data_IF_327181006456
#
_entry.id   IF_327181006456
#
_cell.length_a   1.000
_cell.length_b   1.000
_cell.length_c   1.000
_cell.angle_alpha   90.00
_cell.angle_beta   90.00
_cell.angle_gamma   90.00
#
_symmetry.space_group_name_H-M   'P 1'
#
loop_
_entity.id
_entity.type
_entity.pdbx_description
1 polymer ?
#
# COMPACT_ATOMS: atom_id res chain seq x y z
N UNK A 1 26.64 10.75 44.10
CA UNK A 1 25.48 10.10 44.60
C UNK A 1 23.91 11.18 44.32
N UNK A 2 23.10 10.56 43.65
CA UNK A 2 21.76 10.71 43.67
C UNK A 2 20.81 12.18 43.69
N UNK A 3 19.49 11.99 43.45
CA UNK A 3 18.76 11.95 42.36
C UNK A 3 17.48 13.43 42.24
N UNK A 4 17.14 14.47 41.81
CA UNK A 4 15.93 14.58 41.40
C UNK A 4 15.16 14.49 39.90
N UNK A 5 14.55 14.01 39.53
CA UNK A 5 13.44 13.54 38.80
C UNK A 5 13.08 14.37 38.38
N UNK A 6 12.65 14.59 36.68
CA UNK A 6 11.75 15.09 36.04
C UNK A 6 10.61 14.40 35.72
N UNK A 7 9.46 14.34 36.84
CA UNK A 7 8.22 14.11 36.19
C UNK A 7 7.48 14.81 35.13
N UNK A 8 6.69 14.40 34.15
CA UNK A 8 5.55 14.48 33.50
C UNK A 8 5.42 13.85 32.18
N UNK A 9 4.58 12.85 32.28
CA UNK A 9 3.61 12.37 30.74
C UNK A 9 3.72 11.50 30.47
N UNK A 10 2.93 9.92 30.32
CA UNK A 10 2.65 9.01 29.99
C UNK A 10 2.77 9.97 28.26
N UNK A 11 3.72 9.09 27.62
CA UNK A 11 3.17 8.97 25.90
C UNK A 11 3.24 7.69 25.95
N UNK A 12 2.43 7.61 25.27
CA UNK A 12 1.96 5.31 25.49
C UNK A 12 3.47 5.23 24.76
N UNK A 13 3.98 3.86 24.83
CA UNK A 13 5.01 3.22 24.08
C UNK A 13 3.80 2.63 22.82
N UNK A 14 4.53 3.46 21.68
CA UNK A 14 3.43 2.93 20.70
C UNK A 14 3.79 2.20 20.09
N UNK A 15 3.96 1.03 20.65
CA UNK A 15 3.39 -0.70 20.03
C UNK A 15 3.79 -0.22 18.43
N UNK A 16 5.40 -0.66 18.41
CA UNK A 16 5.54 -0.56 16.86
C UNK A 16 4.60 -1.98 15.93
N UNK A 17 3.37 -1.03 15.83
CA UNK A 17 1.85 -2.02 14.73
C UNK A 17 1.07 -0.69 14.34
N UNK A 18 1.56 0.33 14.53
CA UNK A 18 0.71 1.34 13.76
C UNK A 18 0.46 1.40 12.44
N UNK A 19 -0.62 0.27 11.43
CA UNK A 19 -0.75 0.07 10.54
C UNK A 19 -1.41 1.56 10.08
N UNK A 20 0.24 2.16 9.21
CA UNK A 20 -0.10 3.27 8.40
C UNK A 20 -0.61 2.90 6.94
N UNK A 21 -1.65 2.93 6.52
CA UNK A 21 -2.20 3.26 4.88
C UNK A 21 -1.36 4.55 4.23
N UNK A 22 -0.75 5.32 5.55
CA UNK A 22 -0.30 6.56 4.73
C UNK A 22 0.67 6.26 3.99
N UNK A 23 1.22 5.35 3.95
CA UNK A 23 1.75 4.49 2.48
C UNK A 23 1.53 3.95 1.09
N UNK A 24 0.12 4.03 1.39
CA UNK A 24 -0.85 3.61 0.47
C UNK A 24 -0.35 4.84 -0.53
N UNK A 25 0.22 4.89 -1.50
CA UNK A 25 0.61 5.83 -2.58
C UNK A 25 -0.43 5.22 -3.99
N UNK A 26 -1.43 6.36 -3.82
CA UNK A 26 -2.50 6.37 -4.31
C UNK A 26 -2.84 6.13 -5.79
N UNK A 27 -0.95 6.12 -6.65
CA UNK A 27 -1.12 5.79 -7.64
C UNK A 27 -0.67 4.08 -7.66
N UNK A 28 -0.50 3.01 -7.07
CA UNK A 28 -0.20 1.93 -7.06
C UNK A 28 -1.54 1.43 -6.00
N UNK A 29 -2.35 0.11 -6.47
CA UNK A 29 -2.99 -0.60 -5.65
C UNK A 29 -1.83 -1.72 -5.36
N UNK A 30 -1.77 -1.69 -3.63
CA UNK A 30 -1.04 -2.69 -2.82
C UNK A 30 -1.87 -3.89 -3.20
N UNK A 31 -2.82 -4.29 -2.94
CA UNK A 31 -3.97 -5.90 -3.29
C UNK A 31 -2.52 -6.18 -4.30
N UNK A 32 -3.00 -4.90 -5.53
CA UNK A 32 -2.47 -6.16 -7.11
C UNK A 32 -0.97 -5.91 -7.04
N UNK A 33 -0.53 -5.46 -6.01
CA UNK A 33 1.35 -5.57 -5.54
C UNK A 33 1.86 -6.43 -5.28
N UNK A 34 0.83 -6.90 -4.34
CA UNK A 34 1.03 -8.08 -3.24
C UNK A 34 0.76 -9.40 -3.88
N UNK A 35 -0.08 -9.44 -5.04
CA UNK A 35 -0.14 -10.38 -5.96
C UNK A 35 0.86 -10.28 -6.79
N UNK A 36 1.89 -9.78 -6.92
CA UNK A 36 3.00 -10.04 -7.82
C UNK A 36 2.43 -9.19 -9.10
N UNK A 37 1.71 -8.16 -9.12
CA UNK A 37 1.57 -7.46 -10.90
C UNK A 37 2.00 -5.57 -10.24
N UNK A 38 2.09 -4.94 -11.28
CA UNK A 38 2.69 -3.84 -11.23
C UNK A 38 1.87 -2.91 -10.46
N UNK A 39 0.17 -3.12 -10.27
CA UNK A 39 -0.68 -2.67 -9.39
C UNK A 39 -0.56 -1.02 -9.34
N UNK A 40 -0.23 -0.46 -10.70
CA UNK A 40 0.07 0.97 -11.04
C UNK A 40 -0.96 1.21 -11.39
N UNK A 41 -1.98 2.54 -10.66
CA UNK A 41 -3.00 3.06 -11.00
C UNK A 41 -2.98 4.36 -11.57
N UNK A 42 -3.80 4.47 -12.55
CA UNK A 42 -4.24 5.54 -13.44
C UNK A 42 -5.33 6.78 -12.83
N UNK A 43 -4.85 7.41 -11.57
CA UNK A 43 -6.02 8.34 -11.01
C UNK A 43 -7.48 9.00 -11.68
N UNK A 44 -7.05 9.58 -12.64
CA UNK A 44 -7.85 10.18 -13.63
C UNK A 44 -9.16 9.21 -14.15
N UNK A 45 -8.59 7.94 -14.22
CA UNK A 45 -9.58 7.15 -14.76
C UNK A 45 -10.05 5.85 -14.10
N UNK A 46 -9.10 6.22 -12.64
CA UNK A 46 -9.20 4.58 -11.92
C UNK A 46 -8.68 3.16 -12.53
N UNK A 47 -8.16 3.75 -13.60
CA UNK A 47 -7.65 1.83 -14.58
C UNK A 47 -6.04 1.74 -13.54
N UNK A 48 -6.31 0.41 -13.45
CA UNK A 48 -5.21 -0.47 -12.74
C UNK A 48 -3.95 -1.16 -14.11
N UNK A 49 -2.88 -1.21 -13.56
CA UNK A 49 -1.67 -2.04 -14.45
C UNK A 49 -1.83 -3.94 -14.06
N UNK A 50 -2.02 -4.29 -14.64
CA UNK A 50 -2.50 -6.24 -13.88
C UNK A 50 -1.29 -6.78 -14.58
N UNK A 51 0.15 -6.07 -15.39
CA UNK A 51 1.36 -6.64 -15.74
C UNK A 51 2.08 -7.39 -14.20
N UNK A 52 2.95 -8.11 -14.51
CA UNK A 52 3.45 -8.91 -13.36
C UNK A 52 4.68 -7.17 -13.33
N UNK A 53 4.84 -7.68 -11.89
CA UNK A 53 5.72 -6.56 -10.99
C UNK A 53 6.76 -6.63 -11.81
N UNK A 54 7.50 -5.14 -12.47
CA UNK A 54 9.40 -5.20 -13.38
C UNK A 54 8.59 -5.83 -14.66
N UNK A 55 7.57 -5.53 -15.53
CA UNK A 55 7.25 -6.03 -16.48
C UNK A 55 8.04 -5.36 -17.74
N UNK A 56 8.44 -6.14 -18.63
CA UNK A 56 9.56 -4.77 -19.92
C UNK A 56 8.33 -4.53 -20.46
N UNK A 57 7.90 -3.62 -20.66
CA UNK A 57 6.72 -2.65 -21.56
C UNK A 57 5.81 -1.43 -20.81
N UNK A 58 5.54 -0.82 -21.87
CA UNK A 58 4.46 0.16 -20.84
C UNK A 58 3.50 -0.76 -20.33
N UNK A 59 3.14 0.23 -19.02
CA UNK A 59 2.10 -0.50 -18.44
C UNK A 59 0.95 -0.40 -19.43
N UNK A 60 -0.27 -1.77 -19.07
CA UNK A 60 -1.50 -1.90 -19.45
C UNK A 60 -2.74 -1.58 -18.74
N UNK A 61 -3.10 -0.80 -18.49
CA UNK A 61 -4.57 -0.29 -17.77
C UNK A 61 -5.47 -0.54 -18.31
N UNK A 62 -6.30 -1.91 -16.98
CA UNK A 62 -7.16 -2.31 -17.59
C UNK A 62 -8.16 -1.46 -16.44
N UNK A 63 -9.46 -2.23 -16.73
CA UNK A 63 -10.63 -1.08 -16.31
C UNK A 63 -10.61 -1.95 -14.73
N UNK A 64 -10.79 -0.76 -13.69
CA UNK A 64 -10.82 -1.48 -11.86
C UNK A 64 -11.75 -2.69 -11.59
N UNK A 65 -12.69 -2.88 -12.40
CA UNK A 65 -13.49 -4.31 -12.64
C UNK A 65 -12.53 -5.42 -12.61
N UNK A 66 -11.67 -5.19 -14.00
CA UNK A 66 -10.96 -6.56 -14.04
C UNK A 66 -9.62 -6.44 -13.20
N UNK A 67 -9.26 -5.68 -12.58
CA UNK A 67 -7.98 -5.08 -11.38
C UNK A 67 -8.39 -5.96 -10.03
N UNK A 68 -9.92 -5.65 -9.82
CA UNK A 68 -10.67 -6.40 -8.81
C UNK A 68 -10.57 -8.01 -8.75
N UNK A 69 -10.72 -8.19 -10.47
CA UNK A 69 -11.32 -9.81 -10.56
C UNK A 69 -9.79 -10.67 -9.82
N UNK A 70 -9.08 -9.60 -10.77
CA UNK A 70 -7.52 -10.69 -10.50
C UNK A 70 -6.97 -10.77 -8.89
N UNK A 71 -7.66 -9.60 -8.19
CA UNK A 71 -6.86 -9.64 -6.53
C UNK A 71 -8.43 -11.02 -6.12
N UNK A 72 -9.42 -10.64 -6.78
CA UNK A 72 -10.79 -11.62 -5.94
C UNK A 72 -10.49 -13.13 -6.69
N UNK A 73 -10.48 -13.14 -7.33
CA UNK A 73 -10.16 -14.76 -8.35
C UNK A 73 -8.89 -15.49 -7.97
N UNK A 74 -7.56 -14.46 -7.43
CA UNK A 74 -6.60 -15.49 -7.04
C UNK A 74 -6.21 -16.34 -5.70
N UNK A 75 -7.98 -16.12 -4.99
CA UNK A 75 -7.81 -17.24 -3.86
C UNK A 75 -8.10 -18.61 -4.43
#
# INVERSE_FOLDING_TARGET
>A
MNADQHATGAGPTETADDGRPDLSNSNVREDLAMAGRCGLVHLPTGRACLLPLRHGGPCEFHRPQEAQDVVTGGR
#
